data_IF_501642724329
#
_entry.id   IF_501642724329
#
_cell.length_a   1.000
_cell.length_b   1.000
_cell.length_c   1.000
_cell.angle_alpha   90.00
_cell.angle_beta   90.00
_cell.angle_gamma   90.00
#
_symmetry.space_group_name_H-M   'P 1'
#
loop_
_entity.id
_entity.type
_entity.pdbx_description
1 polymer ?
#
# COMPACT_ATOMS: atom_id res chain seq x y z
N UNK A 1 -28.09 -12.50 -4.17
CA UNK A 1 -27.77 -11.24 -4.44
C UNK A 1 -27.12 -9.86 -3.15
N UNK A 2 -28.11 -10.09 -2.20
CA UNK A 2 -27.26 -8.89 -1.51
C UNK A 2 -26.32 -9.71 -0.67
N UNK A 3 -26.01 -10.51 -0.16
CA UNK A 3 -25.18 -11.42 0.47
C UNK A 3 -23.67 -11.40 -0.13
N UNK A 4 -23.55 -11.50 -1.37
CA UNK A 4 -21.99 -11.63 -2.13
C UNK A 4 -21.54 -10.75 -1.73
N UNK A 5 -22.61 -9.49 -2.60
CA UNK A 5 -21.67 -7.74 -1.83
C UNK A 5 -20.95 -7.30 -0.73
N UNK A 6 -21.77 -7.63 0.16
CA UNK A 6 -20.91 -7.85 1.56
C UNK A 6 -20.07 -8.69 1.89
N UNK A 7 -19.73 -9.81 1.32
CA UNK A 7 -18.84 -10.93 1.53
C UNK A 7 -17.83 -10.30 0.66
N UNK A 8 -17.78 -9.55 -0.67
CA UNK A 8 -16.70 -9.12 -1.22
C UNK A 8 -16.23 -7.36 -0.50
N UNK A 9 -17.10 -6.87 -0.40
CA UNK A 9 -16.32 -5.61 0.39
C UNK A 9 -15.55 -6.14 1.56
N UNK A 10 -15.79 -7.15 2.41
CA UNK A 10 -15.50 -7.66 3.53
C UNK A 10 -13.91 -8.05 3.28
N UNK A 11 -13.78 -9.03 2.42
CA UNK A 11 -12.61 -9.66 1.60
C UNK A 11 -11.74 -8.70 1.12
N UNK A 12 -12.32 -7.93 0.77
CA UNK A 12 -11.01 -6.47 0.69
C UNK A 12 -10.94 -5.87 1.69
N UNK A 13 -11.61 -6.04 2.58
CA UNK A 13 -10.64 -5.25 4.05
C UNK A 13 -9.71 -6.03 4.80
N UNK A 14 -9.68 -7.24 4.60
CA UNK A 14 -9.23 -8.13 5.22
C UNK A 14 -7.58 -8.31 4.18
N UNK A 15 -7.69 -7.47 3.54
CA UNK A 15 -6.46 -7.55 2.23
C UNK A 15 -5.22 -6.38 3.24
N UNK A 16 -6.05 -5.64 3.71
CA UNK A 16 -5.00 -4.98 4.58
C UNK A 16 -4.25 -5.42 6.01
N UNK A 17 -4.19 -6.83 5.55
CA UNK A 17 -3.33 -7.25 6.73
C UNK A 17 -2.28 -8.60 6.15
N UNK A 18 -2.15 -8.36 4.87
CA UNK A 18 -1.46 -9.52 3.96
C UNK A 18 -0.16 -8.76 3.54
N UNK A 19 0.76 -7.85 4.54
CA UNK A 19 2.06 -7.03 4.19
C UNK A 19 2.61 -7.87 4.86
N UNK A 20 3.14 -9.50 5.25
CA UNK A 20 3.84 -10.29 5.68
C UNK A 20 4.58 -10.27 4.21
N UNK A 21 5.29 -9.42 3.71
CA UNK A 21 6.68 -9.38 2.74
C UNK A 21 7.52 -10.18 2.91
N UNK A 22 7.25 -11.67 2.36
CA UNK A 22 8.72 -12.24 2.73
C UNK A 22 10.20 -11.45 2.57
N UNK A 23 10.81 -11.47 3.58
CA UNK A 23 12.24 -11.05 3.92
C UNK A 23 12.80 -11.76 2.55
N UNK A 24 13.64 -10.90 1.74
CA UNK A 24 14.65 -11.34 1.09
C UNK A 24 15.53 -12.00 1.73
N UNK A 25 15.85 -13.62 1.33
CA UNK A 25 16.66 -14.15 2.20
C UNK A 25 17.81 -13.95 2.21
N UNK A 26 17.93 -13.20 3.70
CA UNK A 26 19.47 -12.94 3.58
C UNK A 26 20.86 -13.91 3.35
N UNK A 27 21.43 -12.84 2.06
CA UNK A 27 22.60 -13.48 1.94
C UNK A 27 23.64 -14.42 2.31
N UNK A 28 22.93 -15.96 2.26
CA UNK A 28 23.82 -17.02 2.66
C UNK A 28 23.90 -18.16 1.55
N UNK A 29 23.47 -18.09 0.74
CA UNK A 29 23.27 -19.71 0.28
C UNK A 29 23.55 -19.35 -1.32
N UNK A 30 23.84 -17.83 -1.61
CA UNK A 30 23.83 -17.66 -3.55
C UNK A 30 25.55 -17.83 -3.55
N UNK A 31 26.37 -18.76 -4.22
CA UNK A 31 27.29 -19.21 -4.15
C UNK A 31 27.24 -19.29 -5.75
N UNK A 32 27.33 -17.91 -6.64
CA UNK A 32 26.88 -18.29 -7.85
C UNK A 32 28.35 -17.61 -8.75
N UNK A 33 29.88 -18.29 -8.87
CA UNK A 33 30.54 -17.68 -9.61
C UNK A 33 30.62 -16.83 -10.67
N UNK A 34 29.49 -16.01 -10.79
CA UNK A 34 29.66 -15.12 -11.79
C UNK A 34 29.64 -13.89 -11.47
N UNK A 35 30.97 -13.33 -10.43
CA UNK A 35 30.92 -12.23 -9.87
C UNK A 35 30.91 -10.56 -10.87
N UNK A 36 29.91 -10.43 -11.80
CA UNK A 36 30.33 -9.42 -12.86
C UNK A 36 28.96 -8.76 -12.74
N UNK A 37 27.82 -9.63 -11.91
CA UNK A 37 26.10 -8.59 -12.40
C UNK A 37 25.86 -8.47 -10.94
N UNK A 38 26.19 -7.61 -10.47
CA UNK A 38 25.78 -7.09 -8.62
C UNK A 38 25.41 -5.73 -8.86
N UNK A 39 23.88 -5.64 -8.52
CA UNK A 39 22.84 -4.24 -8.52
C UNK A 39 23.03 -4.22 -6.70
N UNK A 40 23.72 -3.20 -5.86
CA UNK A 40 23.71 -2.57 -5.31
C UNK A 40 22.62 -1.44 -4.89
N UNK A 41 21.27 -1.46 -4.15
CA UNK A 41 20.70 -0.40 -3.80
C UNK A 41 21.39 0.61 -2.80
N UNK A 42 22.48 1.85 -3.59
CA UNK A 42 22.63 2.73 -2.62
C UNK A 42 22.40 4.12 -2.58
N UNK A 43 22.21 4.74 -1.63
CA UNK A 43 21.97 6.24 -2.38
C UNK A 43 23.21 6.69 -2.73
N UNK A 44 23.33 7.71 -3.37
CA UNK A 44 24.61 8.31 -3.72
C UNK A 44 23.49 9.77 -3.46
N UNK A 45 22.95 10.23 -2.83
CA UNK A 45 22.73 11.70 -2.80
C UNK A 45 23.08 12.67 -2.44
N UNK A 46 22.85 14.32 -2.85
CA UNK A 46 23.79 15.47 -2.89
C UNK A 46 22.83 16.16 -2.03
N UNK A 47 23.54 17.10 -0.61
CA UNK A 47 22.39 17.93 0.03
C UNK A 47 21.35 19.19 -1.05
N UNK A 48 20.63 19.20 -0.94
CA UNK A 48 19.52 19.80 -1.72
C UNK A 48 19.03 19.18 -2.77
N UNK A 49 19.28 17.79 -3.22
CA UNK A 49 18.64 17.27 -4.24
C UNK A 49 17.05 17.07 -3.97
N UNK A 50 16.82 17.09 -5.03
CA UNK A 50 14.87 17.48 -4.81
C UNK A 50 14.59 16.11 -5.60
N UNK A 51 13.77 15.50 -5.53
CA UNK A 51 12.60 14.76 -6.24
C UNK A 51 11.29 14.72 -5.98
N UNK A 52 10.26 14.90 -7.37
CA UNK A 52 9.27 15.32 -7.50
C UNK A 52 8.30 13.48 -7.89
N UNK A 53 7.60 13.50 -7.38
CA UNK A 53 6.42 11.90 -7.55
C UNK A 53 5.26 12.29 -7.42
N UNK A 54 4.31 11.94 -8.55
CA UNK A 54 3.07 11.37 -8.84
C UNK A 54 3.03 10.00 -7.89
N UNK A 55 1.84 9.67 -7.07
CA UNK A 55 1.87 8.75 -6.43
C UNK A 55 0.04 8.34 -7.04
N UNK A 56 -0.02 7.40 -8.01
CA UNK A 56 -1.40 6.76 -7.87
C UNK A 56 -1.63 5.92 -7.56
N UNK A 57 -2.68 5.91 -6.41
CA UNK A 57 -3.72 4.67 -5.76
C UNK A 57 -4.67 4.64 -6.46
N UNK A 58 -5.07 2.98 -6.70
CA UNK A 58 -6.37 3.08 -7.74
C UNK A 58 -6.73 1.53 -6.99
N UNK A 59 -8.24 1.48 -7.31
CA UNK A 59 -8.70 0.31 -7.15
C UNK A 59 -10.17 0.07 -8.21
N UNK A 60 -10.13 -1.45 -8.52
CA UNK A 60 -10.76 -2.08 -9.46
C UNK A 60 -11.63 -3.07 -8.95
N UNK A 61 -12.68 -3.66 -8.94
CA UNK A 61 -13.43 -4.78 -9.04
C UNK A 61 -13.17 -5.53 -10.38
N UNK A 62 -13.09 -7.06 -10.11
CA UNK A 62 -12.93 -7.75 -10.94
C UNK A 62 -13.82 -9.12 -10.94
N UNK A 63 -14.48 -8.94 -12.11
CA UNK A 63 -15.35 -10.11 -12.28
C UNK A 63 -15.68 -10.86 -13.92
N UNK A 64 -15.05 -11.93 -13.51
CA UNK A 64 -14.75 -12.83 -14.48
C UNK A 64 -13.78 -12.26 -15.80
N UNK A 65 -13.03 -12.12 -15.34
CA UNK A 65 -11.48 -11.29 -16.19
C UNK A 65 -11.60 -9.82 -16.32
N UNK A 66 -12.86 -9.18 -16.34
CA UNK A 66 -13.31 -8.20 -16.86
C UNK A 66 -12.88 -6.84 -15.63
N UNK A 67 -12.10 -5.91 -15.41
CA UNK A 67 -12.05 -4.98 -14.53
C UNK A 67 -12.74 -3.85 -14.77
N UNK A 68 -13.46 -3.46 -13.77
CA UNK A 68 -14.10 -1.75 -13.57
C UNK A 68 -13.50 -0.99 -12.15
N UNK A 69 -12.72 -0.08 -12.88
CA UNK A 69 -12.17 0.82 -11.92
C UNK A 69 -13.34 1.63 -10.74
N UNK A 70 -12.92 1.34 -9.73
CA UNK A 70 -14.05 2.11 -8.81
C UNK A 70 -13.33 3.27 -7.81
N UNK A 71 -11.96 3.32 -7.76
CA UNK A 71 -11.73 4.55 -7.19
C UNK A 71 -10.44 4.84 -7.75
N UNK A 72 -10.12 6.51 -7.61
CA UNK A 72 -8.61 6.53 -8.02
C UNK A 72 -8.24 7.95 -6.87
N UNK A 73 -6.97 7.62 -6.54
CA UNK A 73 -6.20 8.82 -6.05
C UNK A 73 -5.10 9.16 -6.33
N UNK A 74 -4.63 10.76 -6.82
CA UNK A 74 -3.37 11.07 -7.15
C UNK A 74 -2.74 11.93 -6.23
N UNK A 75 -1.65 11.39 -5.70
CA UNK A 75 -0.88 12.46 -4.84
C UNK A 75 0.32 13.32 -5.22
N UNK A 76 0.89 14.31 -5.08
CA UNK A 76 1.88 14.89 -5.88
C UNK A 76 2.50 15.05 -4.74
N UNK A 77 3.82 14.88 -4.38
CA UNK A 77 4.62 14.93 -3.16
C UNK A 77 5.98 15.00 -3.47
N UNK A 78 7.06 15.99 -2.78
CA UNK A 78 8.46 16.29 -3.19
C UNK A 78 9.33 16.01 -2.10
N UNK A 79 10.28 14.78 -2.22
CA UNK A 79 11.62 14.83 -1.46
C UNK A 79 12.27 15.51 -1.97
N UNK A 80 13.30 15.92 -0.94
CA UNK A 80 14.31 16.72 -0.63
C UNK A 80 15.44 16.76 0.69
N UNK A 81 16.90 16.06 0.13
CA UNK A 81 17.64 16.21 0.70
C UNK A 81 18.36 17.56 1.56
N UNK A 82 17.53 17.52 2.84
CA UNK A 82 18.09 18.83 3.86
C UNK A 82 19.25 18.99 4.08
N UNK A 83 20.03 17.69 4.23
CA UNK A 83 21.36 17.39 4.54
C UNK A 83 21.88 16.23 4.71
N UNK A 84 23.13 16.20 4.04
CA UNK A 84 23.92 14.92 3.39
C UNK A 84 25.34 14.54 4.57
N UNK A 85 25.39 14.09 5.34
CA UNK A 85 26.58 13.78 6.08
C UNK A 85 27.39 12.13 5.79
N UNK A 86 28.15 11.79 6.39
CA UNK A 86 29.21 10.64 5.96
C UNK A 86 28.30 9.75 7.26
N UNK A 87 26.94 9.50 7.66
CA UNK A 87 26.54 8.50 8.86
C UNK A 87 25.01 8.87 8.01
N UNK A 88 25.02 9.26 6.62
CA UNK A 88 22.85 9.31 6.01
C UNK A 88 22.71 10.50 5.97
N UNK A 89 21.68 10.53 5.48
CA UNK A 89 20.80 11.71 5.09
C UNK A 89 19.34 12.07 5.90
N UNK A 90 19.28 13.67 6.44
CA UNK A 90 17.75 14.03 6.83
C UNK A 90 17.73 14.36 5.46
N UNK A 91 16.24 14.22 5.54
CA UNK A 91 15.67 13.84 4.37
C UNK A 91 13.73 14.41 4.51
N UNK A 92 12.83 15.79 3.53
CA UNK A 92 11.95 15.55 3.63
C UNK A 92 11.37 15.49 2.93
N UNK A 93 9.75 14.81 3.54
CA UNK A 93 8.59 13.99 2.35
C UNK A 93 7.51 15.16 2.02
N UNK A 94 6.93 16.03 1.44
CA UNK A 94 6.29 17.31 1.00
C UNK A 94 5.33 16.52 0.15
N UNK A 95 3.55 17.25 1.09
CA UNK A 95 2.71 17.16 0.02
C UNK A 95 2.54 18.37 -0.87
N UNK A 96 2.07 17.97 -1.97
CA UNK A 96 2.30 19.51 -3.08
C UNK A 96 1.12 19.57 -3.28
N UNK A 97 0.68 18.51 -3.70
CA UNK A 97 -0.90 18.39 -4.33
C UNK A 97 -1.47 16.68 -3.46
N UNK A 98 -3.26 17.31 -4.18
CA UNK A 98 -3.81 15.66 -3.90
C UNK A 98 -4.91 15.80 -4.81
N UNK A 99 -5.24 14.65 -6.07
CA UNK A 99 -6.59 14.61 -6.76
C UNK A 99 -7.33 13.20 -5.83
N UNK A 100 -8.58 13.35 -5.87
CA UNK A 100 -9.43 12.10 -5.51
C UNK A 100 -10.21 12.33 -6.73
N UNK A 101 -10.59 10.87 -6.99
CA UNK A 101 -11.19 10.31 -8.21
C UNK A 101 -12.41 9.02 -7.19
N UNK A 102 -13.51 9.42 -7.36
CA UNK A 102 -14.11 7.68 -7.27
C UNK A 102 -14.90 7.87 -7.73
N UNK A 103 -15.18 6.79 -8.25
CA UNK A 103 -16.09 6.68 -9.37
C UNK A 103 -17.46 5.78 -9.10
N UNK A 104 -17.79 5.81 -7.49
CA UNK A 104 -18.96 4.77 -7.32
C UNK A 104 -20.00 6.01 -6.89
N UNK A 105 -20.89 5.13 -8.15
CA UNK A 105 -22.77 5.97 -7.93
C UNK A 105 -22.96 5.10 -6.76
N UNK A 106 -22.25 5.49 -5.17
CA UNK A 106 -23.28 5.00 -4.17
C UNK A 106 -23.42 6.00 -3.42
N UNK A 107 -24.15 6.10 -2.57
CA UNK A 107 -24.30 6.88 -0.75
C UNK A 107 -22.51 6.68 -0.43
N UNK A 108 -22.49 5.59 -0.56
CA UNK A 108 -21.05 5.69 0.48
C UNK A 108 -19.59 6.35 -0.43
N UNK A 109 -19.72 6.19 -1.55
CA UNK A 109 -18.66 6.44 -2.01
C UNK A 109 -18.79 8.39 -2.20
N UNK A 110 -20.16 8.70 -2.17
CA UNK A 110 -20.08 10.11 -2.01
C UNK A 110 -19.57 10.50 -0.48
N UNK A 111 -20.24 9.12 0.96
CA UNK A 111 -19.27 9.89 1.42
C UNK A 111 -17.81 9.54 1.94
N UNK A 112 -17.30 8.74 0.78
CA UNK A 112 -16.15 8.46 0.73
C UNK A 112 -15.42 9.39 0.44
N UNK A 113 -15.89 10.07 -1.24
CA UNK A 113 -15.56 11.39 -1.95
C UNK A 113 -15.09 13.08 -1.02
N UNK A 114 -16.38 12.94 -0.17
CA UNK A 114 -16.80 14.03 0.65
C UNK A 114 -15.08 13.88 1.78
N UNK A 115 -15.00 12.99 2.40
CA UNK A 115 -13.72 12.60 3.62
C UNK A 115 -12.41 12.82 2.95
N UNK A 116 -12.15 12.23 1.72
CA UNK A 116 -11.47 12.39 0.72
C UNK A 116 -10.85 13.67 0.69
N UNK A 117 -11.49 14.81 -0.07
CA UNK A 117 -11.59 16.14 -0.78
C UNK A 117 -11.31 16.98 0.33
N UNK A 118 -11.89 16.43 1.62
CA UNK A 118 -11.35 17.68 2.96
C UNK A 118 -10.51 17.14 3.60
N UNK A 119 -10.12 15.90 3.50
CA UNK A 119 -8.59 15.76 4.16
C UNK A 119 -7.30 15.82 3.46
N UNK A 120 -7.85 15.42 2.19
CA UNK A 120 -6.72 16.41 0.97
C UNK A 120 -6.18 17.67 0.61
N UNK A 121 -7.01 18.27 1.34
CA UNK A 121 -6.86 19.43 1.40
C UNK A 121 -6.13 20.51 2.78
N UNK A 122 -6.53 19.59 3.54
CA UNK A 122 -5.95 20.09 4.98
C UNK A 122 -4.24 19.16 4.72
N UNK A 123 -4.35 17.53 4.09
CA UNK A 123 -2.55 17.59 4.23
C UNK A 123 -1.57 18.27 3.08
N UNK A 124 -2.03 19.07 1.83
CA UNK A 124 -1.06 19.74 1.13
C UNK A 124 -0.29 20.69 2.06
N UNK A 125 1.14 20.86 2.07
CA UNK A 125 1.75 21.60 2.46
C UNK A 125 2.26 20.75 4.10
N UNK A 126 1.62 19.91 4.11
CA UNK A 126 2.32 18.84 5.71
C UNK A 126 3.80 18.21 5.30
N UNK A 127 4.55 18.11 6.14
CA UNK A 127 5.95 17.37 5.86
C UNK A 127 6.41 16.32 6.50
N UNK A 128 6.90 15.00 6.31
CA UNK A 128 7.21 14.22 7.41
C UNK A 128 8.56 14.23 6.93
N UNK A 129 9.20 14.31 7.93
CA UNK A 129 10.53 14.63 8.16
C UNK A 129 11.29 13.32 9.07
N UNK A 130 12.51 12.49 8.22
CA UNK A 130 13.03 10.94 8.52
C UNK A 130 14.46 11.33 8.09
N UNK A 131 15.17 10.36 8.84
CA UNK A 131 16.60 10.11 8.36
C UNK A 131 16.56 8.99 7.87
N UNK A 132 18.18 8.86 6.87
CA UNK A 132 18.65 7.33 6.31
C UNK A 132 19.48 7.22 7.26
N UNK A 133 20.10 5.97 6.65
CA UNK A 133 22.07 5.65 6.97
C UNK A 133 22.33 6.42 5.79
N UNK A 134 23.95 5.89 5.56
CA UNK A 134 24.50 6.16 4.16
C UNK A 134 24.40 5.33 3.47
N UNK A 135 23.49 4.34 3.20
CA UNK A 135 23.24 3.56 1.88
C UNK A 135 22.04 4.18 1.70
N UNK A 136 20.93 4.96 2.09
CA UNK A 136 19.55 5.12 1.99
C UNK A 136 18.56 4.55 2.61
N UNK A 137 18.47 3.04 3.57
CA UNK A 137 17.88 2.88 4.54
C UNK A 137 17.64 4.03 5.78
N UNK A 138 15.90 3.69 5.66
CA UNK A 138 14.95 4.65 6.67
C UNK A 138 15.28 4.12 8.09
N UNK A 139 16.02 5.44 8.84
CA UNK A 139 16.52 4.51 10.41
C UNK A 139 15.63 5.23 11.24
N UNK A 140 15.06 6.41 10.81
CA UNK A 140 13.71 7.20 11.79
C UNK A 140 12.96 8.04 11.03
N UNK A 141 11.80 8.25 11.65
CA UNK A 141 10.76 9.09 11.86
C UNK A 141 11.15 10.32 12.75
N UNK A 142 11.32 11.98 12.52
CA UNK A 142 11.52 12.63 13.41
C UNK A 142 10.17 13.06 14.16
N UNK A 143 9.36 12.96 13.14
CA UNK A 143 7.86 14.25 13.30
C UNK A 143 7.42 13.22 13.18
N UNK A 144 6.43 12.33 13.66
CA UNK A 144 5.83 10.91 13.21
C UNK A 144 4.78 11.26 14.21
N UNK A 145 5.01 12.15 15.30
CA UNK A 145 4.24 12.11 16.52
C UNK A 145 3.35 13.31 16.41
N UNK A 146 3.64 14.00 16.03
CA UNK A 146 3.25 15.34 15.37
C UNK A 146 2.25 15.59 14.33
N UNK A 147 2.46 14.30 13.15
CA UNK A 147 2.09 14.41 12.63
C UNK A 147 0.61 13.20 12.51
N UNK A 148 0.94 12.44 13.52
CA UNK A 148 -0.26 11.76 14.25
C UNK A 148 -0.97 12.73 14.85
N UNK A 149 -0.68 13.46 15.48
CA UNK A 149 -1.53 14.26 16.52
C UNK A 149 -2.72 15.74 15.31
N UNK A 150 -1.55 15.90 14.03
CA UNK A 150 -2.50 16.38 13.43
C UNK A 150 -3.57 16.00 12.42
N UNK A 151 -2.91 14.82 11.65
CA UNK A 151 -4.25 14.21 11.56
C UNK A 151 -5.19 13.42 12.02
N UNK A 152 -5.21 13.01 13.03
CA UNK A 152 -6.20 12.75 14.17
C UNK A 152 -7.01 14.05 14.31
N UNK A 153 -6.84 15.01 14.78
CA UNK A 153 -7.62 16.64 14.97
C UNK A 153 -8.11 17.03 13.37
N UNK A 154 -7.13 16.69 12.52
CA UNK A 154 -8.11 16.68 10.97
C UNK A 154 -9.22 15.68 10.73
N UNK A 155 -8.79 14.68 11.21
CA UNK A 155 -9.99 13.53 10.73
C UNK A 155 -11.12 13.84 11.93
N UNK A 156 -11.53 14.13 13.08
CA UNK A 156 -12.16 14.43 13.99
C UNK A 156 -12.93 15.64 13.44
N UNK A 157 -12.20 16.27 12.93
CA UNK A 157 -12.78 17.83 12.87
C UNK A 157 -13.83 17.84 10.96
N UNK A 158 -13.08 16.57 10.40
CA UNK A 158 -13.70 16.18 9.47
C UNK A 158 -15.01 15.32 9.36
N UNK A 159 -14.66 14.34 10.80
CA UNK A 159 -15.66 14.19 10.85
C UNK A 159 -16.98 14.28 11.64
N UNK A 160 -17.23 15.51 12.30
CA UNK A 160 -18.38 16.17 12.65
C UNK A 160 -18.64 17.35 11.95
N UNK A 161 -17.78 17.40 10.62
CA UNK A 161 -19.16 17.91 9.77
C UNK A 161 -19.27 17.18 9.02
N UNK A 162 -19.32 15.82 8.84
CA UNK A 162 -19.51 15.09 7.87
C UNK A 162 -21.20 14.32 8.47
N UNK A 163 -21.25 14.27 10.13
CA UNK A 163 -22.41 13.91 10.87
C UNK A 163 -23.43 14.65 10.70
N UNK A 164 -22.93 16.04 10.17
CA UNK A 164 -23.89 17.20 9.97
C UNK A 164 -24.36 17.20 8.02
N UNK A 165 -24.14 16.10 7.71
CA UNK A 165 -24.25 16.19 6.06
C UNK A 165 -25.57 15.35 6.10
N UNK A 166 -26.52 15.27 4.90
CA UNK A 166 -27.72 14.61 4.91
C UNK A 166 -27.40 13.17 4.20
N UNK A 167 -26.23 12.84 3.91
CA UNK A 167 -25.79 11.57 3.55
C UNK A 167 -25.45 10.71 4.61
N UNK A 168 -25.34 11.32 5.71
CA UNK A 168 -25.31 10.60 6.96
C UNK A 168 -26.75 9.75 7.73
N UNK A 169 -27.79 10.71 7.52
CA UNK A 169 -29.26 10.17 7.52
C UNK A 169 -29.68 8.93 6.62
N UNK A 170 -29.12 9.42 5.32
CA UNK A 170 -29.50 8.35 4.06
C UNK A 170 -28.86 6.82 4.59
N UNK A 171 -27.28 6.98 5.14
CA UNK A 171 -26.93 5.85 5.33
C UNK A 171 -27.34 5.08 6.62
N UNK A 172 -27.60 6.04 7.80
CA UNK A 172 -28.93 5.29 8.39
C UNK A 172 -30.08 4.67 8.25
N UNK A 173 -30.81 4.90 6.79
CA UNK A 173 -32.05 4.86 6.83
C UNK A 173 -31.77 3.49 6.17
N UNK A 174 -30.80 2.96 5.91
CA UNK A 174 -29.92 1.83 4.94
C UNK A 174 -29.75 0.85 5.93
N UNK A 175 -29.38 1.06 7.25
CA UNK A 175 -28.72 0.30 8.18
C UNK A 175 -27.34 0.09 8.50
N UNK A 176 -26.67 1.05 7.65
CA UNK A 176 -25.84 1.26 8.13
C UNK A 176 -25.11 2.57 9.28
N UNK A 177 -24.58 1.77 10.36
CA UNK A 177 -24.26 2.56 11.52
C UNK A 177 -22.40 3.22 10.95
N UNK A 178 -22.22 3.85 10.26
CA UNK A 178 -20.89 4.44 10.61
C UNK A 178 -20.01 5.01 11.32
N UNK A 179 -20.65 5.42 12.50
CA UNK A 179 -20.31 6.23 13.17
C UNK A 179 -19.61 5.30 13.87
N UNK A 180 -19.85 3.62 14.33
CA UNK A 180 -19.46 2.47 14.97
C UNK A 180 -18.37 2.25 14.18
N UNK A 181 -18.09 2.07 12.74
CA UNK A 181 -16.82 1.89 11.89
C UNK A 181 -16.13 3.34 11.86
N UNK A 182 -16.55 4.09 12.27
CA UNK A 182 -14.94 5.22 12.24
C UNK A 182 -14.72 5.64 13.70
N UNK A 183 -15.45 5.25 14.73
CA UNK A 183 -14.83 5.45 16.08
C UNK A 183 -13.69 3.96 16.22
N UNK A 184 -13.84 3.27 15.58
CA UNK A 184 -13.06 1.75 15.41
C UNK A 184 -12.16 2.09 14.74
N UNK A 185 -11.58 3.03 13.45
CA UNK A 185 -10.83 2.95 12.95
C UNK A 185 -9.70 4.02 13.96
N UNK A 186 -8.84 2.91 13.59
CA UNK A 186 -7.43 3.29 14.48
C UNK A 186 -6.51 4.29 13.40
N UNK A 187 -6.33 5.50 14.44
CA UNK A 187 -5.74 6.63 13.99
C UNK A 187 -3.96 6.06 13.48
N UNK A 188 -3.60 5.22 13.82
CA UNK A 188 -2.39 4.93 13.90
C UNK A 188 -2.16 4.24 12.22
N UNK A 189 -3.47 3.64 11.73
CA UNK A 189 -3.55 2.87 10.83
C UNK A 189 -3.70 4.13 9.26
N UNK A 190 -4.25 5.39 10.09
CA UNK A 190 -4.14 6.53 8.53
C UNK A 190 -2.91 7.03 8.64
N UNK A 191 -1.95 6.67 9.46
CA UNK A 191 -0.66 7.71 9.81
C UNK A 191 0.40 6.36 8.92
N UNK A 192 0.00 5.54 9.41
CA UNK A 192 1.13 3.94 8.66
C UNK A 192 0.64 4.11 7.18
N UNK A 193 -0.36 4.64 6.73
CA UNK A 193 -0.45 4.68 5.56
C UNK A 193 0.45 6.43 4.64
N UNK A 194 0.87 7.07 5.43
CA UNK A 194 1.34 8.36 4.87
C UNK A 194 3.03 8.08 4.84
N UNK A 195 3.56 6.77 5.59
CA UNK A 195 4.75 6.37 6.08
C UNK A 195 4.76 5.27 4.41
N UNK A 196 3.76 4.70 4.23
CA UNK A 196 3.49 3.12 3.31
C UNK A 196 4.60 3.80 1.72
N UNK A 197 3.77 4.70 1.39
CA UNK A 197 4.77 5.02 -0.03
C UNK A 197 6.37 5.50 0.20
N UNK A 198 6.95 5.86 1.46
CA UNK A 198 8.22 6.29 1.70
C UNK A 198 8.77 5.06 1.65
N UNK A 199 8.55 4.05 2.63
CA UNK A 199 8.68 2.37 3.10
C UNK A 199 8.88 1.49 1.35
N UNK A 200 7.81 2.12 0.62
CA UNK A 200 7.77 1.22 -0.67
C UNK A 200 9.39 1.99 -1.39
N UNK A 201 9.47 2.93 -1.07
CA UNK A 201 10.17 3.89 -2.14
C UNK A 201 11.51 3.51 -1.86
N UNK A 202 12.27 3.21 -0.44
CA UNK A 202 13.30 3.03 -0.07
C UNK A 202 13.11 1.55 0.35
N UNK A 203 11.98 0.71 0.10
CA UNK A 203 12.42 -0.55 0.27
C UNK A 203 13.81 -1.24 0.46
N UNK A 204 14.56 -1.23 -0.85
CA UNK A 204 15.72 -2.38 -1.22
C UNK A 204 16.90 -1.19 -0.20
N UNK A 205 17.04 -0.04 -0.44
CA UNK A 205 17.99 0.72 0.34
C UNK A 205 19.22 -0.05 1.06
N UNK A 206 20.48 -0.41 1.07
CA UNK A 206 20.94 -0.78 1.90
C UNK A 206 21.32 -2.23 1.60
N UNK A 207 20.47 -2.74 0.63
CA UNK A 207 21.04 -4.19 0.10
C UNK A 207 21.40 -4.46 -1.15
N UNK A 208 22.39 -5.52 -1.68
CA UNK A 208 23.00 -6.18 -2.91
C UNK A 208 22.51 -7.41 -3.29
N UNK A 209 22.03 -7.60 -4.53
CA UNK A 209 20.98 -8.84 -5.38
C UNK A 209 22.05 -8.53 -6.45
N UNK A 210 22.31 -10.08 -6.51
CA UNK A 210 22.90 -10.89 -7.84
C UNK A 210 21.94 -10.27 -9.23
N UNK A 211 21.84 -10.06 -10.27
CA UNK A 211 21.19 -10.00 -11.39
C UNK A 211 20.76 -11.44 -11.93
N UNK A 212 19.24 -11.46 -12.21
CA UNK A 212 18.91 -12.76 -12.34
C UNK A 212 17.18 -12.93 -12.12
N UNK A 213 17.15 -14.20 -12.44
CA UNK A 213 15.27 -14.45 -11.88
C UNK A 213 16.00 -15.77 -10.69
N UNK A 214 14.80 -15.90 -10.10
CA UNK A 214 14.57 -16.93 -8.84
C UNK A 214 13.54 -16.97 -8.35
N UNK A 215 13.06 -18.42 -7.92
CA UNK A 215 11.85 -18.88 -7.83
C UNK A 215 12.04 -19.77 -6.36
N UNK A 216 10.98 -19.14 -5.77
CA UNK A 216 11.09 -19.78 -4.47
C UNK A 216 9.16 -20.17 -4.17
N UNK A 217 8.99 -21.37 -3.38
CA UNK A 217 8.38 -21.89 -2.25
C UNK A 217 7.93 -22.20 -1.11
N UNK A 218 7.33 -21.78 -0.35
CA UNK A 218 7.09 -21.23 1.21
C UNK A 218 5.76 -22.38 1.39
N UNK A 219 6.13 -23.10 2.27
CA UNK A 219 4.97 -24.38 2.74
C UNK A 219 4.02 -23.61 3.43
N UNK A 220 3.04 -24.25 4.00
CA UNK A 220 1.91 -23.13 4.79
C UNK A 220 2.36 -23.64 6.31
N UNK A 221 2.90 -22.84 7.09
CA UNK A 221 2.82 -22.68 8.52
C UNK A 221 1.35 -22.57 9.45
N UNK A 222 1.67 -22.56 11.20
CA UNK A 222 0.75 -22.20 11.44
C UNK A 222 0.72 -20.26 11.56
N UNK A 223 1.74 -19.82 10.92
CA UNK A 223 1.43 -18.00 10.59
C UNK A 223 1.21 -17.71 8.91
N UNK A 224 1.61 -18.46 7.99
CA UNK A 224 1.50 -18.03 7.08
C UNK A 224 1.12 -19.08 5.97
N UNK A 225 0.17 -18.60 5.04
CA UNK A 225 0.05 -19.80 4.00
C UNK A 225 0.93 -19.94 3.34
N UNK A 226 0.75 -21.13 2.18
CA UNK A 226 1.39 -21.56 1.19
C UNK A 226 1.46 -20.73 0.63
N UNK A 227 3.29 -20.41 -0.28
CA UNK A 227 3.17 -19.49 -1.24
C UNK A 227 4.03 -19.54 -2.52
N UNK A 228 3.91 -19.30 -3.87
CA UNK A 228 4.81 -19.20 -4.64
C UNK A 228 5.39 -17.98 -4.72
N UNK A 229 7.00 -17.69 -4.70
CA UNK A 229 7.68 -16.14 -5.59
C UNK A 229 8.27 -16.63 -6.59
N UNK A 230 8.37 -15.20 -7.34
CA UNK A 230 9.11 -14.79 -7.98
C UNK A 230 9.70 -13.85 -7.76
N UNK A 231 11.15 -13.56 -8.21
CA UNK A 231 11.87 -12.53 -8.23
C UNK A 231 12.73 -12.25 -9.32
N UNK A 232 12.78 -11.09 -10.26
CA UNK A 232 13.30 -10.84 -11.10
C UNK A 232 14.75 -9.49 -10.69
N UNK A 233 15.95 -9.42 -11.14
CA UNK A 233 16.76 -8.50 -10.80
C UNK A 233 17.33 -8.37 -12.10
N UNK A 234 16.99 -7.09 -12.48
CA UNK A 234 17.91 -6.76 -14.16
C UNK A 234 18.76 -5.23 -13.98
N UNK A 235 19.58 -5.16 -14.81
CA UNK A 235 20.86 -4.06 -14.88
C UNK A 235 20.45 -3.45 -15.89
N UNK A 236 20.63 -2.66 -16.31
CA UNK A 236 20.72 -1.76 -17.93
C UNK A 236 22.51 -1.31 -17.94
N UNK A 237 22.94 -2.28 -18.30
CA UNK A 237 24.83 -1.83 -18.33
C UNK A 237 25.33 -0.65 -18.91
N UNK A 238 23.85 0.17 -20.13
CA UNK A 238 24.73 1.33 -20.40
C UNK A 238 24.45 2.43 -19.94
N UNK A 239 23.11 2.63 -19.13
CA UNK A 239 22.68 3.45 -17.49
C UNK A 239 23.30 3.38 -16.56
N UNK A 240 23.40 2.37 -16.05
CA UNK A 240 23.71 1.54 -15.29
C UNK A 240 22.40 1.63 -14.08
N UNK A 241 20.91 2.04 -14.58
CA UNK A 241 19.52 2.11 -13.83
C UNK A 241 19.39 0.61 -14.18
N UNK A 242 18.77 0.45 -12.84
CA UNK A 242 18.42 -1.20 -12.25
C UNK A 242 16.66 -1.59 -11.98
N UNK A 243 16.45 -2.64 -12.27
CA UNK A 243 15.16 -2.85 -11.25
C UNK A 243 15.21 -4.33 -10.54
N UNK A 244 14.03 -3.89 -9.75
CA UNK A 244 13.42 -5.28 -9.33
C UNK A 244 12.19 -5.54 -9.26
N UNK A 245 11.92 -6.77 -9.73
CA UNK A 245 10.55 -7.28 -9.29
C UNK A 245 9.94 -8.22 -8.53
N UNK A 246 8.55 -8.37 -8.02
CA UNK A 246 8.60 -9.71 -7.38
C UNK A 246 7.27 -9.92 -7.67
N UNK A 247 7.19 -11.11 -7.93
CA UNK A 247 5.38 -11.99 -7.76
C UNK A 247 5.17 -13.10 -6.96
N UNK A 248 3.73 -12.73 -6.08
CA UNK A 248 3.68 -13.81 -5.14
C UNK A 248 2.84 -14.04 -5.05
N UNK A 249 2.17 -15.67 -5.26
CA UNK A 249 0.87 -16.18 -5.43
C UNK A 249 0.70 -16.74 -4.08
N UNK A 250 -0.69 -16.27 -3.16
CA UNK A 250 -0.83 -16.83 -1.72
C UNK A 250 -2.55 -17.83 -1.52
N UNK A 251 -2.41 -19.19 -1.60
CA UNK A 251 -3.44 -19.64 -1.72
C UNK A 251 -4.38 -19.40 -0.05
N UNK A 252 -5.06 -18.99 -0.10
CA UNK A 252 -5.74 -18.91 1.40
C UNK A 252 -6.99 -19.75 1.16
N UNK A 253 -6.94 -20.95 2.53
CA UNK A 253 -8.40 -22.09 2.20
C UNK A 253 -9.48 -21.21 2.48
N UNK A 254 -10.58 -21.91 1.69
CA UNK A 254 -11.99 -21.08 1.78
C UNK A 254 -12.34 -21.64 3.56
N UNK A 255 -11.96 -22.32 4.43
CA UNK A 255 -12.46 -22.21 5.78
C UNK A 255 -11.84 -21.12 6.66
N UNK A 256 -10.50 -20.66 5.91
CA UNK A 256 -10.03 -19.73 7.26
C UNK A 256 -10.85 -18.57 6.33
N UNK A 257 -11.35 -17.80 5.45
CA UNK A 257 -11.68 -16.99 5.07
C UNK A 257 -13.36 -16.95 5.79
N UNK A 258 -13.68 -18.07 5.75
CA UNK A 258 -14.87 -18.51 6.30
C UNK A 258 -14.92 -17.93 8.48
N UNK A 259 -13.81 -18.11 8.82
CA UNK A 259 -13.55 -18.08 10.15
C UNK A 259 -13.03 -16.68 10.11
N UNK A 260 -12.72 -15.94 9.29
CA UNK A 260 -12.33 -14.38 9.41
C UNK A 260 -13.93 -13.54 9.07
N UNK A 261 -14.37 -13.73 7.94
CA UNK A 261 -15.51 -13.28 7.83
C UNK A 261 -16.89 -13.57 8.92
N UNK A 262 -17.38 -14.71 9.22
CA UNK A 262 -17.30 -14.88 10.56
C UNK A 262 -17.51 -14.63 12.12
N UNK A 263 -15.80 -13.76 11.97
CA UNK A 263 -16.00 -13.11 12.98
C UNK A 263 -16.36 -11.63 12.86
N UNK A 264 -15.95 -10.70 11.29
CA UNK A 264 -16.99 -9.60 10.97
C UNK A 264 -18.00 -9.83 11.08
N UNK A 265 -19.06 -10.76 10.78
CA UNK A 265 -20.40 -10.58 10.72
C UNK A 265 -21.02 -10.53 12.34
N UNK A 266 -20.39 -11.15 13.22
CA UNK A 266 -20.20 -11.25 14.38
C UNK A 266 -20.13 -9.93 15.61
N UNK A 267 -18.87 -8.93 14.93
CA UNK A 267 -18.83 -8.08 15.23
C UNK A 267 -19.96 -6.65 15.08
N UNK A 268 -19.96 -6.96 13.83
CA UNK A 268 -20.84 -5.60 12.52
C UNK A 268 -22.56 -6.32 12.98
N UNK A 269 -22.86 -7.47 12.95
CA UNK A 269 -24.64 -7.88 12.74
C UNK A 269 -25.06 -8.26 14.10
N UNK A 270 -26.35 -8.37 14.07
CA UNK A 270 -27.19 -9.15 15.44
C UNK A 270 -26.83 -10.73 15.25
N UNK A 271 -26.54 -11.56 16.51
CA UNK A 271 -27.02 -12.44 16.60
C UNK A 271 -26.85 -13.54 15.80
N UNK A 272 -28.95 -13.05 15.07
CA UNK A 272 -29.83 -13.69 14.33
C UNK A 272 -28.84 -13.78 13.15
N UNK A 273 -27.89 -12.78 12.80
CA UNK A 273 -27.20 -13.04 11.18
C UNK A 273 -26.48 -14.07 11.30
N UNK A 274 -25.63 -14.04 12.09
CA UNK A 274 -24.36 -15.26 12.02
C UNK A 274 -24.62 -17.01 11.66
N UNK A 275 -25.79 -17.19 12.35
CA UNK A 275 -26.06 -18.11 11.93
C UNK A 275 -26.48 -18.74 10.32
N UNK A 276 -27.18 -17.86 10.15
CA UNK A 276 -27.90 -18.12 8.43
C UNK A 276 -26.98 -17.61 7.40
N UNK A 277 -25.13 -16.64 7.91
CA UNK A 277 -24.43 -17.03 7.26
C UNK A 277 -23.81 -17.79 6.97
N UNK A 278 -23.41 -18.93 8.42
CA UNK A 278 -22.78 -19.98 7.98
C UNK A 278 -22.86 -20.92 7.22
N UNK A 279 -24.62 -21.35 7.01
CA UNK A 279 -24.98 -22.22 6.31
C UNK A 279 -25.09 -21.76 5.01
N UNK A 280 -25.39 -20.16 4.76
CA UNK A 280 -25.34 -19.72 3.48
C UNK A 280 -23.78 -19.67 2.68
N UNK A 281 -22.63 -19.47 3.53
CA UNK A 281 -21.16 -19.32 3.17
C UNK A 281 -20.85 -20.96 2.69
N UNK A 282 -20.64 -22.04 3.16
CA UNK A 282 -20.86 -23.34 2.94
C UNK A 282 -21.54 -23.92 2.09
N UNK A 283 -22.42 -23.38 1.45
CA UNK A 283 -23.42 -23.88 0.09
C UNK A 283 -23.06 -23.20 -1.12
N UNK A 284 -21.96 -21.59 -0.54
CA UNK A 284 -21.94 -21.00 -1.92
C UNK A 284 -20.13 -21.00 -2.41
N UNK A 285 -19.48 -20.70 -1.05
CA UNK A 285 -17.48 -20.58 -1.22
C UNK A 285 -17.22 -22.20 -1.27
N UNK A 286 -16.96 -22.64 -2.11
CA UNK A 286 -16.49 -23.77 -2.20
C UNK A 286 -14.91 -23.90 -3.01
N UNK A 287 -14.40 -22.72 -3.48
CA UNK A 287 -12.85 -22.91 -3.40
C UNK A 287 -11.78 -21.50 -2.48
N UNK A 288 -10.62 -22.25 -2.62
CA UNK A 288 -9.85 -21.20 -1.94
C UNK A 288 -9.91 -19.84 -2.46
N UNK A 289 -9.54 -18.78 -1.96
CA UNK A 289 -9.34 -17.59 -2.26
C UNK A 289 -7.67 -17.52 -2.87
N UNK A 290 -7.74 -16.59 -4.03
CA UNK A 290 -6.34 -16.57 -4.46
C UNK A 290 -5.70 -14.70 -4.07
N UNK A 291 -4.34 -15.18 -3.57
CA UNK A 291 -3.89 -13.42 -3.29
C UNK A 291 -2.48 -13.35 -4.21
N UNK A 292 -2.95 -12.62 -5.49
CA UNK A 292 -1.52 -12.65 -6.16
C UNK A 292 -1.06 -10.95 -6.24
N UNK A 293 0.40 -10.65 -5.56
CA UNK A 293 1.00 -9.38 -5.52
C UNK A 293 2.36 -9.42 -6.96
N UNK A 294 1.94 -8.20 -7.58
CA UNK A 294 3.29 -7.96 -8.68
C UNK A 294 3.74 -6.46 -8.09
N UNK A 295 5.33 -6.60 -7.81
CA UNK A 295 5.44 -5.40 -7.19
C UNK A 295 7.00 -4.99 -8.30
N UNK A 296 7.26 -4.11 -8.78
CA UNK A 296 7.90 -3.48 -9.33
C UNK A 296 8.81 -2.41 -9.21
N UNK A 297 10.10 -2.55 -8.76
CA UNK A 297 10.85 -0.87 -8.91
C UNK A 297 11.99 -0.86 -9.40
N UNK A 298 11.95 0.63 -10.30
CA UNK A 298 13.21 1.16 -11.06
C UNK A 298 13.65 2.04 -10.00
N UNK A 299 15.30 2.42 -10.82
CA UNK A 299 15.76 2.94 -10.06
C UNK A 299 16.65 3.74 -10.76
N UNK A 300 17.10 5.03 -10.57
CA UNK A 300 18.28 5.71 -11.51
C UNK A 300 19.85 4.81 -10.56
N UNK A 301 20.93 5.08 -11.36
CA UNK A 301 22.11 4.57 -11.20
C UNK A 301 22.52 5.39 -9.55
N UNK A 302 22.16 6.43 -9.32
CA UNK A 302 22.37 6.98 -8.04
C UNK A 302 21.61 6.55 -6.67
N UNK A 303 20.87 5.73 -6.83
CA UNK A 303 19.63 4.91 -5.94
C UNK A 303 18.46 5.44 -5.85
N UNK A 304 17.80 6.76 -6.66
CA UNK A 304 16.75 7.75 -6.38
C UNK A 304 15.64 6.32 -6.84
N UNK A 305 14.85 5.81 -6.27
CA UNK A 305 13.18 5.29 -7.05
C UNK A 305 13.07 6.37 -8.17
N UNK A 306 12.89 5.92 -9.60
CA UNK A 306 12.39 6.49 -10.93
C UNK A 306 11.03 5.97 -10.93
N UNK A 307 10.26 4.71 -10.64
CA UNK A 307 9.13 3.85 -11.01
C UNK A 307 9.48 3.11 -9.65
N UNK A 308 7.89 2.77 -8.99
CA UNK A 308 7.74 2.32 -8.07
C UNK A 308 5.82 1.54 -8.33
N UNK A 309 6.09 0.06 -8.23
CA UNK A 309 4.90 -0.13 -9.14
C UNK A 309 4.22 -1.17 -7.34
N UNK A 310 3.27 -1.11 -7.15
CA UNK A 310 2.65 -2.47 -6.09
C UNK A 310 1.22 -2.25 -6.67
N UNK A 311 1.11 -3.95 -6.94
CA UNK A 311 -0.45 -4.12 -7.56
C UNK A 311 -0.40 -5.66 -6.21
N UNK A 312 -1.68 -5.68 -5.90
CA UNK A 312 -2.60 -6.88 -5.57
C UNK A 312 -3.57 -6.99 -6.01
N UNK A 313 -3.97 -8.12 -6.30
CA UNK A 313 -5.29 -8.78 -6.55
C UNK A 313 -5.54 -9.88 -5.74
N UNK A 314 -6.70 -9.40 -5.23
CA UNK A 314 -7.80 -10.99 -4.45
C UNK A 314 -8.72 -11.52 -5.37
N UNK A 315 -8.99 -12.79 -5.66
CA UNK A 315 -9.74 -13.33 -6.50
C UNK A 315 -10.32 -14.91 -5.11
N UNK A 316 -12.17 -14.34 -5.13
CA UNK A 316 -12.64 -15.57 -4.84
C UNK A 316 -13.82 -16.47 -5.93
N UNK A 317 -13.60 -17.27 -6.16
CA UNK A 317 -14.70 -17.76 -7.06
C UNK A 317 -15.07 -16.68 -8.58
N UNK A 318 -14.26 -16.48 -9.46
CA UNK A 318 -13.97 -15.36 -10.17
C UNK A 318 -14.33 -13.79 -9.91
N UNK A 319 -14.64 -13.73 -8.88
CA UNK A 319 -14.73 -12.17 -8.57
C UNK A 319 -13.53 -11.95 -7.85
N UNK A 320 -13.17 -10.51 -7.68
CA UNK A 320 -12.51 -9.95 -6.67
C UNK A 320 -12.17 -8.50 -6.64
N UNK A 321 -11.21 -7.99 -6.35
CA UNK A 321 -10.94 -6.49 -6.60
C UNK A 321 -9.00 -6.79 -6.64
N UNK A 322 -8.79 -5.80 -7.21
CA UNK A 322 -7.29 -5.06 -7.66
C UNK A 322 -7.29 -4.09 -6.94
N UNK A 323 -6.04 -3.83 -6.33
CA UNK A 323 -4.90 -2.72 -5.70
C UNK A 323 -4.33 -2.31 -6.27
N UNK A 324 -3.71 -1.14 -6.79
CA UNK A 324 -2.60 -0.34 -7.31
C UNK A 324 -1.82 0.96 -6.92
N UNK A 325 -0.66 0.77 -6.70
CA UNK A 325 -0.55 2.04 -6.29
C UNK A 325 0.81 1.90 -7.21
N UNK A 326 0.93 3.16 -7.92
CA UNK A 326 2.35 3.51 -8.78
C UNK A 326 2.62 4.96 -8.72
N UNK A 327 3.82 4.82 -8.20
CA UNK A 327 5.06 6.41 -8.29
C UNK A 327 6.05 5.97 -9.35
N UNK A 328 5.59 7.49 -9.52
CA UNK A 328 6.70 8.12 -11.01
C UNK A 328 7.14 8.79 -10.64
N UNK A 329 8.16 9.25 -11.20
CA UNK A 329 9.17 10.64 -10.90
C UNK A 329 8.75 11.77 -11.40
N UNK A 330 8.64 12.65 -11.71
CA UNK A 330 7.80 13.67 -12.40
C UNK A 330 9.40 15.05 -12.87
N UNK A 331 9.72 15.22 -11.86
CA UNK A 331 11.57 16.52 -11.69
C UNK A 331 12.38 15.62 -10.97
N UNK A 332 13.29 16.07 -11.29
CA UNK A 332 14.56 16.20 -10.62
C UNK A 332 15.22 17.09 -10.54
N UNK A 333 15.97 18.05 -9.17
CA UNK A 333 16.78 18.72 -9.27
C UNK A 333 17.91 18.56 -8.46
N UNK A 334 19.59 18.66 -9.32
CA UNK A 334 20.70 18.27 -8.50
C UNK A 334 21.08 19.18 -7.78
N UNK A 335 21.21 18.77 -6.41
CA UNK A 335 22.19 19.58 -5.81
C UNK A 335 23.35 19.82 -5.86
N UNK A 336 23.99 21.35 -6.13
CA UNK A 336 24.99 21.58 -6.68
C UNK A 336 26.15 21.43 -5.77
N UNK A 337 26.81 20.24 -5.33
CA UNK A 337 27.79 20.12 -4.39
C UNK A 337 28.96 21.02 -4.53
N UNK A 338 28.63 21.87 -2.95
CA UNK A 338 29.44 22.67 -2.44
C UNK A 338 30.90 22.64 -2.82
N UNK A 339 31.51 23.31 -3.27
CA UNK A 339 32.73 23.60 -3.78
C UNK A 339 33.77 23.85 -2.13
#
# INVERSE_FOLDING_TARGET
MKAYSVILGIVAACTAFSSAWARPATHSEWDNDDADSTVAVIAWFNKRDTMTYWINESSWKVKDGDTTKTSGVSTKVMLTVTDSTKKGYNMEYKFLDFQGDTLADSKIGEFQNTLVNKLSKDIVGTSIRFRTDEYGHITKYENLKEIKTQAKELFDSAYEELLKQPVMDSLKSVGIDITTLIKKADIATIVDGYTEELEMMFRFHGNSFTVGEYDDHSDETKKEYASDSHLSIDLDPETMEYSISTTVETKIPSKDIKELVGYIVETFSDDSKSEDFSDEYDKQVKEDAIVSSWNSWKYFADGWPSEVLSQTETMLMGQGKLKQTFIAWETRSVGNPEK
#
